data_IF_903798597351
#
_entry.id   IF_903798597351
#
_cell.length_a   1.000
_cell.length_b   1.000
_cell.length_c   1.000
_cell.angle_alpha   90.00
_cell.angle_beta   90.00
_cell.angle_gamma   90.00
#
_symmetry.space_group_name_H-M   'P 1'
#
loop_
_entity.id
_entity.type
_entity.pdbx_description
1 polymer ?
#
# COMPACT_ATOMS: atom_id res chain seq x y z
N UNK A 1 7.01 15.54 8.88
CA UNK A 1 7.50 14.11 8.36
C UNK A 1 6.57 13.35 7.93
N UNK A 2 6.28 12.43 6.46
CA UNK A 2 5.22 11.99 6.02
C UNK A 2 5.99 10.92 5.63
N UNK A 3 5.25 9.70 6.42
CA UNK A 3 5.77 8.55 6.14
C UNK A 3 4.72 7.65 5.17
N UNK A 4 5.55 6.98 4.14
CA UNK A 4 4.06 6.19 3.34
C UNK A 4 5.00 4.66 2.99
N UNK A 5 3.49 4.15 3.34
CA UNK A 5 3.65 2.53 3.01
C UNK A 5 3.75 2.79 1.47
N UNK A 6 4.83 2.13 0.63
CA UNK A 6 4.54 1.00 -0.68
C UNK A 6 4.04 -0.30 -0.43
N UNK A 7 2.95 -0.23 -1.35
CA UNK A 7 2.10 -1.67 -1.20
C UNK A 7 2.14 -1.93 -2.95
N UNK A 8 3.18 -2.95 -3.46
CA UNK A 8 3.11 -2.66 -4.54
C UNK A 8 1.95 -3.76 -5.94
N UNK A 9 1.27 -4.07 -5.04
CA UNK A 9 -0.46 -4.41 -5.46
C UNK A 9 -0.71 -4.15 -5.44
N UNK A 10 -1.10 -2.36 -5.33
CA UNK A 10 -1.63 -1.46 -5.59
C UNK A 10 -1.25 -0.83 -7.16
N UNK A 11 -0.50 -1.27 -8.07
CA UNK A 11 0.22 -0.99 -8.84
C UNK A 11 -0.38 -2.00 -10.20
N UNK A 12 -0.52 -3.45 -9.57
CA UNK A 12 -0.55 -4.27 -11.18
C UNK A 12 -1.12 -3.66 -12.32
N UNK A 13 -2.36 -3.17 -12.14
CA UNK A 13 -3.28 -2.65 -13.12
C UNK A 13 -3.57 -1.19 -13.30
N UNK A 14 -2.16 -0.37 -12.68
CA UNK A 14 -2.49 0.61 -12.39
C UNK A 14 -0.97 1.38 -12.68
N UNK A 15 0.15 0.62 -13.66
CA UNK A 15 1.48 1.08 -13.75
C UNK A 15 1.58 2.53 -14.11
N UNK A 16 0.83 3.49 -14.75
CA UNK A 16 1.09 4.99 -15.00
C UNK A 16 0.63 5.74 -13.95
N UNK A 17 0.25 5.08 -12.75
CA UNK A 17 -0.34 5.79 -11.88
C UNK A 17 1.27 6.40 -10.80
N UNK A 18 2.14 5.60 -11.52
CA UNK A 18 3.76 5.25 -10.56
C UNK A 18 4.04 6.94 -10.58
N UNK A 19 3.97 7.38 -11.73
CA UNK A 19 4.55 8.36 -12.43
C UNK A 19 3.95 9.66 -11.56
N UNK A 20 2.66 9.83 -11.74
CA UNK A 20 2.10 10.83 -10.70
C UNK A 20 2.56 10.71 -9.21
N UNK A 21 2.00 9.46 -8.78
CA UNK A 21 2.90 9.30 -6.89
C UNK A 21 4.22 9.79 -7.02
N UNK A 22 5.09 9.49 -7.68
CA UNK A 22 6.07 9.72 -7.62
C UNK A 22 6.28 11.21 -7.94
N UNK A 23 5.46 12.31 -8.61
CA UNK A 23 5.51 13.37 -8.33
C UNK A 23 5.06 14.38 -7.28
N UNK A 24 4.10 13.15 -6.62
CA UNK A 24 3.03 13.97 -5.75
C UNK A 24 4.57 13.81 -4.46
N UNK A 25 5.44 12.50 -4.15
CA UNK A 25 5.92 12.21 -3.15
C UNK A 25 7.23 13.46 -3.32
N UNK A 26 7.65 14.01 -5.07
CA UNK A 26 8.87 14.86 -5.00
C UNK A 26 8.31 16.41 -4.54
N UNK A 27 7.15 16.97 -4.81
CA UNK A 27 5.98 17.78 -4.18
C UNK A 27 5.84 17.82 -2.42
N UNK A 28 5.81 16.95 -2.03
CA UNK A 28 5.75 16.89 -0.60
C UNK A 28 6.64 16.93 0.18
N UNK A 29 8.38 16.30 -0.52
CA UNK A 29 9.62 16.37 -0.14
C UNK A 29 9.76 17.89 -0.08
N UNK A 30 9.04 18.52 -0.64
CA UNK A 30 10.21 20.20 -0.66
C UNK A 30 9.30 20.68 0.89
N UNK A 31 8.15 19.88 0.86
CA UNK A 31 7.54 20.96 1.85
C UNK A 31 8.00 20.21 3.86
N UNK A 32 8.53 18.71 3.89
CA UNK A 32 8.45 18.01 4.54
C UNK A 32 8.71 16.73 4.29
N UNK A 33 10.24 16.35 5.40
CA UNK A 33 11.01 14.99 5.32
C UNK A 33 10.14 13.89 5.10
N UNK A 34 10.21 13.27 3.42
CA UNK A 34 9.15 11.97 3.11
C UNK A 34 9.80 11.09 3.50
N UNK A 35 9.72 9.83 3.99
CA UNK A 35 9.60 8.28 4.13
C UNK A 35 9.15 7.49 3.31
N UNK A 36 9.70 6.99 2.54
CA UNK A 36 9.13 6.02 1.71
C UNK A 36 9.78 4.52 2.60
N UNK A 37 8.56 3.45 2.54
CA UNK A 37 9.05 2.64 3.48
C UNK A 37 8.43 1.30 2.61
N UNK A 38 9.40 -0.02 2.32
CA UNK A 38 8.74 -1.08 1.99
C UNK A 38 8.79 -2.38 2.07
N UNK A 39 7.99 -2.89 2.64
CA UNK A 39 9.18 -4.46 3.41
C UNK A 39 9.79 -5.37 2.01
N UNK A 40 9.25 -5.06 1.07
CA UNK A 40 10.51 -5.72 -0.25
C UNK A 40 10.51 -5.05 -1.62
N UNK A 41 11.69 -4.71 -2.29
CA UNK A 41 11.94 -4.20 -3.41
C UNK A 41 11.20 -4.59 -4.61
N UNK A 42 10.74 -3.77 -5.46
CA UNK A 42 10.29 -3.87 -6.48
C UNK A 42 9.94 -3.18 -7.37
N UNK A 43 9.82 -3.26 -8.79
CA UNK A 43 9.87 -2.08 -10.09
C UNK A 43 9.28 -1.06 -9.33
N UNK A 44 8.24 -0.89 -9.34
CA UNK A 44 7.66 -0.07 -8.93
C UNK A 44 7.95 1.21 -7.91
N UNK A 45 8.92 0.69 -7.08
CA UNK A 45 9.33 1.16 -5.79
C UNK A 45 10.44 1.82 -6.61
N UNK A 46 11.35 0.83 -6.90
CA UNK A 46 13.01 1.77 -8.32
C UNK A 46 11.98 2.99 -8.96
N UNK A 47 11.34 2.89 -9.42
CA UNK A 47 10.51 3.72 -10.51
C UNK A 47 10.21 5.35 -9.11
N UNK A 48 9.35 5.23 -8.01
CA UNK A 48 9.47 6.36 -7.49
C UNK A 48 10.33 6.80 -6.96
N UNK A 49 11.46 5.88 -6.47
CA UNK A 49 12.83 6.38 -5.81
C UNK A 49 13.68 6.85 -7.35
N UNK A 50 13.47 7.13 -8.37
CA UNK A 50 14.06 7.61 -9.54
C UNK A 50 14.00 9.07 -9.52
N UNK A 51 12.42 9.98 -9.04
CA UNK A 51 12.41 10.95 -8.97
C UNK A 51 12.46 11.82 -7.51
N UNK A 52 12.55 11.25 -6.54
CA UNK A 52 12.00 11.42 -4.95
C UNK A 52 13.75 11.88 -4.58
N UNK A 53 13.74 13.50 -4.06
CA UNK A 53 14.58 13.95 -3.56
C UNK A 53 15.35 13.61 -2.58
N UNK A 54 14.75 13.05 -1.15
CA UNK A 54 15.23 12.35 -0.34
C UNK A 54 14.66 10.90 -0.15
N UNK A 55 15.04 9.79 -0.37
CA UNK A 55 14.65 8.00 -0.11
C UNK A 55 15.27 8.07 1.13
N UNK A 56 14.92 7.54 2.27
CA UNK A 56 15.24 6.93 2.94
C UNK A 56 14.69 5.65 3.34
N UNK A 57 15.78 4.53 2.90
CA UNK A 57 15.18 3.55 3.05
C UNK A 57 15.46 2.39 4.14
N UNK A 58 15.14 1.94 5.04
CA UNK A 58 15.07 1.03 6.24
C UNK A 58 14.62 -0.23 6.39
N UNK A 59 15.33 -1.18 5.98
CA UNK A 59 15.21 -2.60 5.50
C UNK A 59 14.68 -2.82 7.08
N UNK A 60 13.11 -2.45 7.56
CA UNK A 60 12.62 -2.77 8.82
C UNK A 60 12.78 -3.93 9.15
N UNK A 61 12.79 -4.27 10.28
CA UNK A 61 13.00 -6.08 10.53
C UNK A 61 12.14 -6.81 10.04
N UNK A 62 12.37 -7.68 9.22
CA UNK A 62 11.37 -8.46 8.58
C UNK A 62 10.93 -9.22 9.79
N UNK A 63 9.56 -8.42 9.17
CA UNK A 63 8.36 -9.28 9.96
C UNK A 63 8.28 -10.30 9.13
N UNK A 64 8.19 -11.72 9.42
CA UNK A 64 7.86 -12.68 8.84
C UNK A 64 6.12 -12.69 8.89
N UNK A 65 5.67 -12.60 7.93
CA UNK A 65 4.06 -12.75 7.84
C UNK A 65 3.93 -13.87 7.91
N UNK A 66 3.61 -14.23 9.24
CA UNK A 66 3.11 -15.53 9.73
C UNK A 66 1.65 -15.67 9.19
N UNK A 67 1.22 -16.09 8.19
CA UNK A 67 -0.05 -16.43 7.34
C UNK A 67 -0.94 -17.42 8.52
N UNK A 68 -1.38 -16.44 8.92
CA UNK A 68 -2.78 -17.52 9.83
C UNK A 68 -3.46 -17.16 8.82
N UNK A 69 -3.61 -18.49 8.36
CA UNK A 69 -4.78 -19.04 7.85
C UNK A 69 -6.16 -18.90 8.31
N UNK A 70 -6.42 -17.75 8.92
CA UNK A 70 -7.88 -17.41 8.85
C UNK A 70 -8.67 -18.70 8.05
N UNK A 71 -9.14 -19.36 8.47
CA UNK A 71 -10.07 -20.90 7.74
C UNK A 71 -11.17 -19.95 8.23
N UNK A 72 -11.87 -19.23 6.49
CA UNK A 72 -13.54 -18.95 6.90
C UNK A 72 -14.34 -19.71 7.15
N UNK A 73 -15.04 -19.82 8.38
CA UNK A 73 -16.04 -20.88 8.51
C UNK A 73 -17.13 -20.61 7.17
N UNK A 74 -17.57 -21.29 6.68
CA UNK A 74 -18.61 -21.30 5.38
C UNK A 74 -19.77 -20.54 6.69
N UNK A 75 -20.52 -19.93 6.36
CA UNK A 75 -21.11 -19.28 6.74
C UNK A 75 -22.74 -19.48 6.28
N UNK A 76 -23.13 -20.82 6.89
CA UNK A 76 -24.72 -21.12 6.13
C UNK A 76 -25.22 -20.69 7.82
N UNK A 77 -26.21 -19.80 6.91
CA UNK A 77 -27.31 -19.17 7.73
C UNK A 77 -28.24 -18.05 6.94
N UNK A 78 -28.90 -19.09 6.42
CA UNK A 78 -30.43 -18.44 6.15
C UNK A 78 -30.47 -16.82 5.51
N UNK A 79 -30.80 -16.74 4.74
CA UNK A 79 -31.97 -15.03 4.03
C UNK A 79 -32.80 -15.36 5.01
N UNK A 80 -33.13 -14.51 5.78
CA UNK A 80 -34.39 -14.04 6.22
C UNK A 80 -34.74 -12.79 5.38
N UNK A 81 -36.17 -12.85 4.59
CA UNK A 81 -36.60 -11.60 4.01
C UNK A 81 -37.19 -11.06 4.97
N UNK A 82 -37.18 -9.36 4.98
CA UNK A 82 -37.44 -8.30 6.11
C UNK A 82 -39.06 -8.00 4.92
N UNK A 83 -40.24 -8.54 6.20
CA UNK A 83 -41.13 -8.60 5.41
C UNK A 83 -41.76 -6.53 6.11
N UNK A 84 -42.47 -5.67 4.58
CA UNK A 84 -42.42 -4.43 5.14
C UNK A 84 -43.84 -4.04 5.59
N UNK A 85 -43.38 -3.83 6.66
CA UNK A 85 -44.78 -3.17 7.75
C UNK A 85 -45.99 -2.07 6.90
N UNK A 86 -47.14 -2.34 7.20
CA UNK A 86 -48.46 -1.59 6.49
C UNK A 86 -48.96 -1.44 7.87
#
# INVERSE_FOLDING_TARGET
>A
MIVIEHDPLLYEDAQGMVEYVSQGLHDAAKEAAVLLYSPETDTFLEDMTKNADRVFFDEGPRATTKLISKAYPKAQKSQRTLEAWT
#
